data_IF_920648665403
#
_entry.id   IF_920648665403
#
_cell.length_a   1.000
_cell.length_b   1.000
_cell.length_c   1.000
_cell.angle_alpha   90.00
_cell.angle_beta   90.00
_cell.angle_gamma   90.00
#
_symmetry.space_group_name_H-M   'P 1'
#
loop_
_entity.id
_entity.type
_entity.pdbx_description
1 polymer ?
#
# COMPACT_ATOMS: atom_id res chain seq x y z
N UNK A 1 -5.43 -11.57 -10.20
CA UNK A 1 -6.66 -11.14 -9.62
C UNK A 1 -6.95 -11.56 -8.28
N UNK A 2 -6.28 -12.59 -7.95
CA UNK A 2 -6.62 -13.26 -6.62
C UNK A 2 -5.96 -12.88 -5.28
N UNK A 3 -4.78 -12.76 -5.77
CA UNK A 3 -3.60 -11.37 -4.76
C UNK A 3 -4.14 -10.16 -4.61
N UNK A 4 -5.07 -9.84 -5.72
CA UNK A 4 -5.74 -8.46 -4.96
C UNK A 4 -6.83 -8.41 -4.05
N UNK A 5 -7.64 -9.55 -3.88
CA UNK A 5 -8.72 -10.14 -2.99
C UNK A 5 -7.44 -10.25 -1.50
N UNK A 6 -6.16 -11.19 -1.74
CA UNK A 6 -5.81 -11.42 -0.53
C UNK A 6 -5.29 -10.57 -0.08
N UNK A 7 -4.73 -9.34 -1.13
CA UNK A 7 -4.34 -8.01 -0.17
C UNK A 7 -5.63 -7.31 0.43
N UNK A 8 -6.28 -7.17 -0.26
CA UNK A 8 -8.12 -6.32 -0.05
C UNK A 8 -8.20 -7.11 1.75
N UNK A 9 -8.18 -8.67 1.73
CA UNK A 9 -8.39 -9.02 2.96
C UNK A 9 -7.24 -8.74 4.43
N UNK A 10 -6.31 -8.96 4.12
CA UNK A 10 -5.02 -8.45 4.64
C UNK A 10 -5.53 -6.95 5.15
N UNK A 11 -5.85 -6.08 4.52
CA UNK A 11 -6.04 -4.51 4.44
C UNK A 11 -6.74 -4.41 5.47
N UNK A 12 -8.57 -5.35 5.29
CA UNK A 12 -9.43 -4.86 6.10
C UNK A 12 -9.16 -5.81 7.08
N UNK A 13 -8.65 -6.74 7.96
CA UNK A 13 -8.02 -7.40 8.83
C UNK A 13 -7.41 -6.02 9.67
N UNK A 14 -6.79 -4.88 8.92
CA UNK A 14 -5.92 -3.82 9.80
C UNK A 14 -7.27 -2.81 10.03
N UNK A 15 -8.43 -2.21 9.29
CA UNK A 15 -9.24 -1.25 8.86
C UNK A 15 -10.22 -1.95 10.21
N UNK A 16 -10.83 -0.90 11.36
CA UNK A 16 -12.13 -1.05 12.29
C UNK A 16 -13.16 -1.44 11.62
N UNK A 17 -13.56 -0.75 10.64
CA UNK A 17 -15.07 -0.80 9.51
C UNK A 17 -14.40 -1.53 8.14
N UNK A 18 -15.73 -1.29 7.48
CA UNK A 18 -15.62 -1.21 6.10
C UNK A 18 -15.39 0.05 5.23
N UNK A 19 -14.03 0.57 5.05
CA UNK A 19 -13.95 2.27 4.49
C UNK A 19 -13.80 1.92 3.06
N UNK A 20 -14.34 3.01 2.76
CA UNK A 20 -14.81 3.30 1.27
C UNK A 20 -13.05 3.50 0.71
N UNK A 21 -13.06 2.34 -0.47
CA UNK A 21 -12.06 2.34 -1.10
C UNK A 21 -11.52 3.00 -2.16
N UNK A 22 -10.96 4.04 -2.43
CA UNK A 22 -10.66 4.78 -3.82
C UNK A 22 -9.54 4.19 -4.21
N UNK A 23 -10.35 3.80 -5.92
CA UNK A 23 -9.15 2.96 -6.46
C UNK A 23 -9.35 3.94 -8.15
N UNK A 24 -7.88 3.00 -8.57
CA UNK A 24 -7.71 3.57 -9.72
C UNK A 24 -8.79 2.75 -11.07
N UNK A 25 -8.67 3.12 -12.11
CA UNK A 25 -9.83 2.37 -12.72
C UNK A 25 -8.83 0.84 -13.57
N UNK A 26 -7.74 0.52 -12.57
CA UNK A 26 -7.17 -0.72 -12.82
C UNK A 26 -8.39 -1.89 -12.91
N UNK A 27 -8.51 -2.90 -13.99
CA UNK A 27 -9.38 -3.90 -13.66
C UNK A 27 -9.70 -4.58 -12.41
N UNK A 28 -8.42 -5.22 -12.30
CA UNK A 28 -7.91 -5.97 -10.97
C UNK A 28 -8.55 -5.70 -9.68
N UNK A 29 -8.96 -4.24 -9.62
CA UNK A 29 -9.42 -3.87 -8.35
C UNK A 29 -10.76 -3.69 -8.33
N UNK A 30 -11.45 -3.14 -8.86
CA UNK A 30 -12.81 -3.57 -9.61
C UNK A 30 -13.43 -5.04 -9.78
N UNK A 31 -12.65 -5.84 -10.06
CA UNK A 31 -13.54 -7.43 -10.19
C UNK A 31 -13.24 -7.71 -8.27
N UNK A 32 -11.71 -7.22 -7.50
CA UNK A 32 -11.97 -8.07 -6.23
C UNK A 32 -12.62 -7.21 -5.04
N UNK A 33 -12.73 -6.12 -5.69
CA UNK A 33 -14.34 -5.35 -4.61
C UNK A 33 -15.31 -5.34 -5.16
N UNK A 34 -15.65 -5.84 -5.67
CA UNK A 34 -17.10 -6.32 -5.96
C UNK A 34 -17.51 -7.55 -5.38
N UNK A 35 -16.23 -8.67 -5.50
CA UNK A 35 -16.20 -9.98 -5.11
C UNK A 35 -15.99 -9.99 -3.62
N UNK A 36 -15.86 -8.65 -2.97
CA UNK A 36 -15.76 -8.76 -1.54
C UNK A 36 -16.99 -8.28 -1.19
N UNK A 37 -17.82 -6.80 -1.71
CA UNK A 37 -19.19 -6.48 -1.39
C UNK A 37 -18.53 -4.86 -1.04
N UNK A 38 -17.15 -4.38 -1.31
CA UNK A 38 -17.21 -3.45 -0.78
C UNK A 38 -17.18 -2.22 -1.09
N UNK A 39 -17.84 -0.87 -0.64
CA UNK A 39 -17.69 0.01 -1.68
C UNK A 39 -16.71 0.78 -2.10
N UNK A 40 -16.25 1.13 -3.51
CA UNK A 40 -15.23 1.94 -3.61
C UNK A 40 -15.67 3.40 -4.72
N UNK A 41 -14.69 4.05 -5.40
CA UNK A 41 -15.16 4.96 -5.62
C UNK A 41 -13.92 5.15 -6.75
N UNK A 42 -14.05 5.71 -8.29
CA UNK A 42 -12.89 5.84 -8.93
C UNK A 42 -12.50 7.07 -9.00
N UNK A 43 -11.84 7.31 -8.13
CA UNK A 43 -11.14 8.51 -8.14
C UNK A 43 -9.67 8.33 -9.12
N UNK A 44 -9.94 9.73 -10.10
CA UNK A 44 -8.49 9.92 -10.92
C UNK A 44 -7.31 11.12 -10.14
N UNK A 45 -8.04 12.15 -9.26
CA UNK A 45 -7.30 12.96 -8.72
C UNK A 45 -7.95 13.34 -7.42
N UNK A 46 -7.12 14.38 -6.48
CA UNK A 46 -7.59 14.19 -5.36
C UNK A 46 -7.14 13.74 -3.85
N UNK A 47 -7.79 12.91 -3.25
CA UNK A 47 -7.58 12.42 -2.11
C UNK A 47 -6.10 11.03 -2.01
N UNK A 48 -6.42 10.77 -3.43
CA UNK A 48 -5.15 9.47 -3.62
C UNK A 48 -3.62 9.89 -3.55
N UNK A 49 -4.03 11.80 -4.11
CA UNK A 49 -2.32 12.46 -3.50
C UNK A 49 -2.01 12.02 -2.40
N UNK A 50 -2.25 11.45 -1.38
CA UNK A 50 -2.09 11.43 0.20
C UNK A 50 -1.43 9.81 -0.28
N UNK A 51 -1.53 8.58 -0.43
CA UNK A 51 -0.77 7.92 -1.03
C UNK A 51 0.24 8.19 -2.25
N UNK A 52 -0.09 8.66 -2.91
CA UNK A 52 0.99 9.32 -4.29
C UNK A 52 1.96 9.86 -3.28
N UNK A 53 1.83 10.93 -2.81
CA UNK A 53 3.23 11.39 -1.91
C UNK A 53 3.70 10.31 -0.45
N UNK A 54 2.96 9.50 0.05
CA UNK A 54 3.35 8.27 0.70
C UNK A 54 4.31 7.79 -0.02
N UNK A 55 4.23 6.77 -1.24
CA UNK A 55 4.55 6.44 -2.27
C UNK A 55 5.93 6.94 -2.86
N UNK A 56 5.98 7.97 -3.27
CA UNK A 56 7.08 8.76 -3.32
C UNK A 56 8.09 9.14 -1.92
N UNK A 57 7.57 9.47 -1.17
CA UNK A 57 9.03 9.18 0.07
C UNK A 57 9.74 7.92 0.22
N UNK A 58 8.57 6.67 0.08
CA UNK A 58 8.90 5.70 0.22
C UNK A 58 10.20 5.35 -0.72
N UNK A 59 9.95 5.38 -2.44
CA UNK A 59 10.70 5.38 -3.34
C UNK A 59 11.75 6.27 -3.66
N UNK A 60 11.41 7.43 -2.75
CA UNK A 60 12.91 8.35 -2.42
C UNK A 60 13.77 7.95 -1.34
N UNK A 61 13.58 7.20 -0.23
CA UNK A 61 13.74 6.34 0.72
C UNK A 61 14.79 5.37 -0.20
N UNK A 62 13.93 4.32 -0.83
CA UNK A 62 14.44 3.10 -1.56
C UNK A 62 15.40 3.48 -2.52
N UNK A 63 15.44 4.41 -3.18
CA UNK A 63 16.82 5.18 -3.77
C UNK A 63 17.64 5.84 -3.53
N UNK A 64 17.79 6.16 -2.19
CA UNK A 64 18.78 6.49 -0.98
C UNK A 64 19.38 5.57 -0.57
N UNK A 65 18.78 4.46 -0.18
CA UNK A 65 19.19 2.81 -0.29
C UNK A 65 20.02 2.69 -1.35
N UNK A 66 20.11 3.18 -2.58
CA UNK A 66 19.91 2.38 -4.31
C UNK A 66 22.07 2.83 -4.46
N UNK A 67 22.61 2.86 -3.33
CA UNK A 67 23.74 2.25 -3.66
C UNK A 67 23.59 0.55 -3.24
N UNK A 68 22.85 -0.20 -2.76
CA UNK A 68 23.27 -1.42 -2.72
C UNK A 68 21.54 -1.71 -1.71
N UNK A 69 20.57 -1.92 -1.95
CA UNK A 69 19.79 -2.90 -0.52
C UNK A 69 20.37 -4.03 -0.41
N UNK A 70 20.56 -4.43 0.58
CA UNK A 70 22.02 -5.07 0.66
C UNK A 70 22.17 -6.33 0.09
N UNK A 71 23.42 -6.41 -0.30
CA UNK A 71 23.55 -7.58 -1.53
C UNK A 71 23.20 -8.61 -0.27
N UNK A 72 22.26 -9.78 -1.25
CA UNK A 72 21.72 -11.22 -0.33
C UNK A 72 20.63 -10.66 0.13
N UNK A 73 19.95 -9.44 0.18
CA UNK A 73 18.56 -9.04 1.68
C UNK A 73 17.45 -10.59 1.00
N UNK A 74 17.24 -11.06 2.47
CA UNK A 74 16.09 -11.80 2.49
C UNK A 74 15.09 -11.37 2.44
N UNK A 75 14.21 -12.13 2.18
CA UNK A 75 12.69 -11.82 2.11
C UNK A 75 12.45 -11.39 3.53
N UNK A 76 13.08 -11.80 4.95
CA UNK A 76 12.09 -11.27 5.85
C UNK A 76 13.46 -10.06 6.48
N UNK A 77 14.53 -10.02 5.99
CA UNK A 77 15.03 -8.81 5.72
C UNK A 77 14.31 -7.45 5.25
N UNK A 78 13.57 -7.50 4.15
CA UNK A 78 12.89 -6.81 2.96
C UNK A 78 11.68 -6.45 4.18
N UNK A 79 11.11 -7.30 4.60
CA UNK A 79 9.77 -7.15 5.21
C UNK A 79 9.96 -6.64 6.61
N UNK A 80 10.97 -6.74 7.65
CA UNK A 80 11.50 -6.05 8.50
C UNK A 80 11.88 -4.48 8.46
N UNK A 81 12.42 -4.01 6.81
CA UNK A 81 12.85 -2.81 6.63
C UNK A 81 11.54 -1.98 6.61
N UNK A 82 10.59 -2.47 5.41
CA UNK A 82 9.42 -2.12 5.37
C UNK A 82 8.63 -2.06 6.50
N UNK A 83 8.46 -2.98 7.77
CA UNK A 83 7.46 -2.57 8.79
C UNK A 83 8.58 -1.67 9.43
N UNK A 84 9.47 -1.74 9.98
CA UNK A 84 10.41 0.23 10.09
C UNK A 84 10.31 0.93 9.56
N UNK A 85 10.20 1.53 8.16
CA UNK A 85 9.65 2.14 7.55
C UNK A 85 8.23 2.87 7.85
N UNK A 86 7.34 1.44 8.05
CA UNK A 86 5.74 2.05 8.36
C UNK A 86 5.84 2.58 9.47
N UNK A 87 6.32 1.68 10.88
CA UNK A 87 6.52 2.64 12.25
C UNK A 87 7.23 3.94 12.26
N UNK A 88 8.19 4.31 11.35
CA UNK A 88 8.77 5.31 11.43
C UNK A 88 7.62 6.77 10.62
N UNK A 89 7.09 6.52 9.60
CA UNK A 89 6.06 7.08 8.62
C UNK A 89 5.05 7.15 9.76
N UNK A 90 4.43 6.51 10.81
CA UNK A 90 3.37 6.71 11.26
C UNK A 90 3.34 7.35 12.53
N UNK A 91 4.91 7.09 13.34
CA UNK A 91 5.29 8.02 14.19
C UNK A 91 5.81 9.44 14.15
N UNK A 92 6.23 9.69 13.22
CA UNK A 92 7.19 11.24 13.17
C UNK A 92 6.17 12.40 11.97
N UNK A 93 5.61 11.18 11.08
CA UNK A 93 4.75 12.19 9.59
C UNK A 93 3.41 12.12 9.78
N UNK A 94 2.77 11.91 11.37
CA UNK A 94 1.75 11.75 11.32
C UNK A 94 0.69 12.69 12.14
#
# INVERSE_FOLDING_TARGET
PLDAIYFLRKMLDRCENKPLILVDKGPWYRWALKRLGLEYDNQRFGERNVIEQWYSLLKSRLKIFWKRFPYHSSLPSVKSWIVAWCAIYNLLWR
#
